data_IF_634827535651
#
_entry.id   IF_634827535651
#
_cell.length_a   1.000
_cell.length_b   1.000
_cell.length_c   1.000
_cell.angle_alpha   90.00
_cell.angle_beta   90.00
_cell.angle_gamma   90.00
#
_symmetry.space_group_name_H-M   'P 1'
#
loop_
_entity.id
_entity.type
_entity.pdbx_description
1 polymer ?
#
# COMPACT_ATOMS: atom_id res chain seq x y z
N UNK A 1 1.84 15.94 9.17
CA UNK A 1 1.05 14.84 9.60
C UNK A 1 0.80 13.78 8.47
N UNK A 2 1.53 12.62 8.70
CA UNK A 2 1.41 11.65 8.04
C UNK A 2 -0.16 10.89 8.24
N UNK A 3 -0.86 10.54 7.62
CA UNK A 3 -1.89 9.73 7.24
C UNK A 3 -1.91 8.64 6.40
N UNK A 4 -2.15 7.30 7.46
CA UNK A 4 -1.44 6.26 5.95
C UNK A 4 -3.43 5.33 5.87
N UNK A 5 -4.09 5.16 4.52
CA UNK A 5 -5.17 4.77 4.31
C UNK A 5 -5.03 3.50 3.52
N UNK A 6 -5.73 2.42 3.94
CA UNK A 6 -5.83 1.16 3.04
C UNK A 6 -6.68 0.12 2.43
N UNK A 7 -6.67 0.18 1.23
CA UNK A 7 -8.02 -0.41 0.72
C UNK A 7 -7.37 -1.82 -0.16
N UNK A 8 -8.61 -3.06 0.02
CA UNK A 8 -8.13 -4.14 -0.54
C UNK A 8 -8.77 -4.45 -2.25
N UNK A 9 -7.87 -4.99 -3.38
CA UNK A 9 -8.48 -4.93 -4.32
C UNK A 9 -8.96 -6.39 -5.39
N UNK A 10 -10.18 -6.09 -4.85
CA UNK A 10 -10.76 -7.71 -5.37
C UNK A 10 -11.28 -7.92 -6.91
N UNK A 11 -10.43 -7.43 -7.76
CA UNK A 11 -10.82 -7.84 -9.04
C UNK A 11 -9.66 -7.36 -9.84
N UNK A 12 -8.63 -8.12 -10.67
CA UNK A 12 -8.26 -8.33 -11.56
C UNK A 12 -8.31 -7.04 -12.71
N UNK A 13 -9.49 -6.40 -13.40
CA UNK A 13 -10.03 -5.26 -13.68
C UNK A 13 -9.53 -4.18 -13.18
N UNK A 14 -9.96 -3.99 -11.75
CA UNK A 14 -10.11 -2.98 -10.83
C UNK A 14 -8.21 -2.30 -10.69
N UNK A 15 -7.89 -3.69 -10.38
CA UNK A 15 -5.79 -3.61 -10.59
C UNK A 15 -5.40 -2.78 -11.17
N UNK A 16 -6.17 -2.71 -12.86
CA UNK A 16 -4.94 -2.13 -13.74
C UNK A 16 -5.95 -0.85 -13.87
N UNK A 17 -7.15 -0.78 -13.84
CA UNK A 17 -7.67 0.62 -13.16
C UNK A 17 -6.92 1.47 -12.31
N UNK A 18 -6.68 0.65 -11.43
CA UNK A 18 -5.55 1.57 -10.15
C UNK A 18 -4.38 1.89 -10.40
N UNK A 19 -3.77 1.03 -11.28
CA UNK A 19 -1.90 1.08 -12.38
C UNK A 19 -2.00 2.10 -12.84
N UNK A 20 -3.29 2.28 -13.45
CA UNK A 20 -3.48 3.41 -14.41
C UNK A 20 -3.35 5.09 -13.89
N UNK A 21 -4.54 5.02 -12.78
CA UNK A 21 -4.61 5.98 -12.26
C UNK A 21 -2.65 6.47 -11.15
N UNK A 22 -2.69 5.68 -10.49
CA UNK A 22 -1.20 6.30 -9.53
C UNK A 22 -0.18 6.32 -10.46
N UNK A 23 0.03 5.98 -11.92
CA UNK A 23 1.21 6.13 -12.57
C UNK A 23 1.02 7.51 -13.43
N UNK A 24 -0.36 8.43 -12.97
CA UNK A 24 -0.37 9.29 -14.01
C UNK A 24 0.36 10.29 -14.47
N UNK A 25 1.08 10.25 -15.27
CA UNK A 25 2.01 11.08 -15.43
C UNK A 25 2.43 12.73 -15.03
N UNK A 26 0.52 13.24 -15.29
CA UNK A 26 0.52 14.81 -14.77
C UNK A 26 1.03 14.78 -13.29
N UNK A 27 0.25 13.65 -12.55
CA UNK A 27 0.54 14.03 -11.35
C UNK A 27 1.35 13.55 -10.62
N UNK A 28 2.97 13.01 -11.31
CA UNK A 28 3.76 11.84 -10.92
C UNK A 28 5.10 12.81 -11.88
N UNK A 29 5.37 13.81 -12.35
CA UNK A 29 6.16 14.59 -12.72
C UNK A 29 6.46 13.42 -13.78
N UNK A 30 5.74 13.56 -14.90
CA UNK A 30 6.13 12.58 -15.93
C UNK A 30 6.71 11.36 -15.37
N UNK A 31 6.24 10.46 -14.28
CA UNK A 31 6.94 9.38 -13.86
C UNK A 31 8.10 9.25 -13.06
N UNK A 32 8.88 10.16 -13.13
CA UNK A 32 9.98 10.29 -12.03
C UNK A 32 9.78 10.09 -11.06
N UNK A 33 8.61 10.27 -10.41
CA UNK A 33 8.29 10.28 -8.84
C UNK A 33 7.05 8.61 -8.60
N UNK A 34 7.66 7.38 -9.51
CA UNK A 34 7.45 6.79 -9.26
C UNK A 34 8.51 5.76 -9.06
N UNK A 35 8.60 5.30 -7.83
CA UNK A 35 9.50 3.90 -7.68
C UNK A 35 8.50 2.56 -7.43
N UNK A 36 9.25 1.36 -7.71
CA UNK A 36 8.92 -0.13 -7.26
C UNK A 36 10.09 -1.00 -6.86
N UNK A 37 9.41 -2.01 -7.01
CA UNK A 37 10.49 -3.00 -6.08
C UNK A 37 9.60 -4.50 -6.71
N UNK A 38 11.00 -4.95 -6.99
CA UNK A 38 10.80 -6.66 -7.88
C UNK A 38 9.78 -6.85 -9.65
N UNK A 39 10.35 -5.28 -10.07
CA UNK A 39 9.79 -5.71 -11.27
C UNK A 39 10.68 -5.49 -11.97
N UNK A 40 10.23 -6.49 -13.28
CA UNK A 40 10.86 -6.54 -14.13
C UNK A 40 10.75 -5.21 -15.23
N UNK A 41 11.52 -4.02 -15.45
CA UNK A 41 11.57 -3.43 -16.23
C UNK A 41 12.07 -3.84 -17.53
N UNK A 42 11.50 -3.82 -19.06
CA UNK A 42 11.86 -4.19 -20.36
C UNK A 42 11.73 -3.58 -21.27
N UNK A 43 11.31 -1.94 -20.88
CA UNK A 43 10.86 -1.02 -21.94
C UNK A 43 11.76 0.27 -22.28
N UNK A 44 12.42 0.83 -23.32
CA UNK A 44 13.44 1.84 -23.36
C UNK A 44 12.71 2.77 -22.89
N UNK A 45 11.42 3.04 -23.11
CA UNK A 45 11.02 4.05 -23.91
C UNK A 45 9.33 4.35 -24.46
N UNK A 46 8.86 3.69 -22.92
CA UNK A 46 7.11 3.04 -23.05
C UNK A 46 6.52 4.39 -22.60
N UNK A 47 5.77 4.31 -23.94
CA UNK A 47 4.17 5.17 -23.60
C UNK A 47 3.25 5.17 -22.53
N UNK A 48 2.59 5.68 -21.67
CA UNK A 48 1.97 5.61 -20.12
C UNK A 48 1.13 4.57 -20.68
N UNK A 49 0.83 3.81 -21.07
CA UNK A 49 -0.27 2.58 -21.90
C UNK A 49 0.24 1.56 -21.43
N UNK A 50 1.81 1.17 -22.32
CA UNK A 50 2.90 0.51 -22.55
C UNK A 50 2.98 0.18 -20.74
N UNK A 51 3.78 1.04 -19.93
CA UNK A 51 4.25 1.21 -18.18
C UNK A 51 3.19 0.79 -17.46
N UNK A 52 1.70 1.16 -17.93
CA UNK A 52 0.58 0.64 -16.92
C UNK A 52 0.14 -1.30 -17.48
N UNK A 53 0.33 -1.73 -18.35
CA UNK A 53 0.40 -3.24 -18.83
C UNK A 53 1.81 -3.56 -17.87
N UNK A 54 3.00 -3.03 -18.35
CA UNK A 54 3.95 -3.65 -17.79
C UNK A 54 3.94 -4.19 -16.57
N UNK A 55 3.71 -3.33 -15.39
CA UNK A 55 3.44 -3.09 -13.92
C UNK A 55 2.03 -4.02 -13.67
N UNK A 56 1.21 -4.35 -14.61
CA UNK A 56 -0.08 -4.91 -14.45
C UNK A 56 0.66 -6.63 -15.18
N UNK A 57 1.42 -6.98 -15.70
CA UNK A 57 1.91 -7.84 -16.26
C UNK A 57 2.54 -8.42 -15.02
N UNK A 58 3.37 -7.41 -14.71
CA UNK A 58 4.56 -8.08 -13.16
C UNK A 58 3.70 -8.48 -11.91
N UNK A 59 2.41 -8.01 -11.62
CA UNK A 59 1.57 -8.47 -10.51
C UNK A 59 1.39 -9.47 -10.82
N UNK A 60 0.62 -9.73 -12.04
CA UNK A 60 -0.21 -10.99 -12.79
C UNK A 60 0.32 -12.10 -12.62
N UNK A 61 2.20 -12.29 -12.94
CA UNK A 61 3.01 -13.38 -13.10
C UNK A 61 2.37 -14.13 -12.44
N UNK A 62 2.25 -13.65 -10.58
CA UNK A 62 2.17 -14.47 -9.65
C UNK A 62 1.18 -15.34 -9.54
N UNK A 63 0.18 -14.64 -10.07
CA UNK A 63 -1.30 -15.04 -9.52
C UNK A 63 -1.67 -16.28 -10.25
N UNK A 64 -1.20 -16.79 -11.71
CA UNK A 64 -1.30 -18.43 -11.98
C UNK A 64 -1.13 -19.32 -11.10
N UNK A 65 0.45 -19.29 -10.83
CA UNK A 65 1.21 -19.93 -10.40
C UNK A 65 0.62 -20.56 -8.92
N UNK A 66 0.23 -19.50 -8.05
CA UNK A 66 -0.26 -19.03 -6.60
C UNK A 66 -1.53 -20.02 -6.96
N UNK A 67 -2.26 -19.43 -7.97
CA UNK A 67 -4.07 -20.05 -7.88
C UNK A 67 -3.49 -21.42 -8.28
N UNK A 68 -2.89 -22.04 -9.12
CA UNK A 68 -2.70 -23.59 -9.50
C UNK A 68 -2.57 -24.57 -7.86
N UNK A 69 -1.25 -23.66 -7.25
CA UNK A 69 -1.11 -24.48 -6.05
C UNK A 69 -2.21 -24.45 -4.90
N UNK A 70 -3.04 -23.67 -4.84
CA UNK A 70 -4.06 -23.36 -3.84
C UNK A 70 -5.46 -23.15 -4.25
N UNK A 71 -5.63 -23.95 -5.12
CA UNK A 71 -6.78 -24.44 -5.83
C UNK A 71 -8.47 -24.90 -5.06
N UNK A 72 -7.79 -25.77 -3.64
CA UNK A 72 -8.36 -25.77 -2.87
C UNK A 72 -8.93 -25.65 -1.18
N UNK A 73 -7.88 -24.13 -1.35
CA UNK A 73 -8.24 -23.86 -0.15
C UNK A 73 -9.46 -22.48 -0.08
N UNK A 74 -9.68 -21.84 1.21
CA UNK A 74 -10.87 -20.81 1.26
C UNK A 74 -11.35 -19.84 0.61
N UNK A 75 -12.00 -19.08 -0.32
CA UNK A 75 -12.55 -18.40 -0.99
C UNK A 75 -12.47 -17.03 -0.51
N UNK A 76 -12.18 -16.65 0.49
CA UNK A 76 -12.75 -15.53 1.02
C UNK A 76 -11.67 -14.43 0.62
N UNK A 77 -10.08 -14.48 1.40
CA UNK A 77 -8.87 -14.12 1.03
C UNK A 77 -8.11 -14.59 -0.53
N UNK A 78 -8.47 -15.67 -1.08
CA UNK A 78 -8.38 -15.73 -3.10
C UNK A 78 -8.67 -13.73 -3.73
N UNK A 79 -9.78 -13.22 -3.23
CA UNK A 79 -10.22 -12.39 -4.06
C UNK A 79 -9.59 -11.23 -3.89
N UNK A 80 -8.27 -11.09 -3.35
CA UNK A 80 -7.72 -10.28 -3.55
C UNK A 80 -6.28 -10.44 -3.58
N UNK A 81 -6.18 -9.32 -5.05
CA UNK A 81 -5.08 -9.14 -5.91
C UNK A 81 -4.18 -8.15 -5.47
N UNK A 82 -4.69 -6.91 -4.84
CA UNK A 82 -3.76 -5.85 -4.04
C UNK A 82 -3.93 -5.46 -3.13
N UNK A 83 -2.82 -4.35 -2.63
CA UNK A 83 -3.75 -3.70 -1.18
C UNK A 83 -3.11 -2.44 -1.43
N UNK A 84 -3.94 -1.51 -1.93
CA UNK A 84 -3.41 -0.19 -2.08
C UNK A 84 -3.63 0.97 -0.57
N UNK A 85 -2.68 1.54 -0.50
CA UNK A 85 -2.25 2.35 0.71
C UNK A 85 -2.35 3.99 0.24
N UNK A 86 -2.69 4.73 0.70
CA UNK A 86 -2.14 6.37 0.38
C UNK A 86 -1.76 6.71 1.63
N UNK A 87 -0.42 7.31 1.83
CA UNK A 87 0.34 7.39 2.41
C UNK A 87 0.43 9.51 2.42
N UNK A 88 -0.22 10.30 2.93
CA UNK A 88 -0.52 11.75 2.75
C UNK A 88 0.57 12.62 3.94
N UNK A 89 1.68 13.41 3.72
CA UNK A 89 2.19 14.72 4.21
C UNK A 89 1.64 15.68 4.82
N UNK A 90 1.70 16.71 5.14
CA UNK A 90 1.11 18.05 6.15
C UNK A 90 2.28 18.00 4.63
N UNK A 91 1.81 19.74 4.36
CA UNK A 91 2.59 20.81 3.57
C UNK A 91 3.09 21.65 4.40
N UNK A 92 2.97 21.31 5.62
CA UNK A 92 4.31 21.95 6.51
C UNK A 92 5.50 20.95 6.83
N UNK A 93 4.94 19.68 6.72
CA UNK A 93 6.40 18.97 6.70
C UNK A 93 7.42 19.39 6.54
N UNK A 94 7.32 20.36 4.83
CA UNK A 94 8.83 20.44 4.41
C UNK A 94 9.15 19.70 3.51
N UNK A 95 8.95 18.60 3.52
CA UNK A 95 9.72 17.42 2.50
C UNK A 95 9.52 17.91 0.92
N UNK A 96 10.51 17.30 0.06
CA UNK A 96 10.51 17.16 -1.15
C UNK A 96 9.19 15.98 -1.87
N UNK A 97 8.95 16.04 -2.83
CA UNK A 97 8.25 14.79 -3.40
C UNK A 97 9.36 13.48 -3.44
N UNK A 98 10.75 13.91 -3.63
CA UNK A 98 11.34 12.68 -3.78
C UNK A 98 11.81 11.86 -2.39
N UNK A 99 11.56 12.96 -1.16
CA UNK A 99 11.86 12.71 -0.06
C UNK A 99 10.87 11.80 0.34
N UNK A 100 9.12 12.28 0.23
CA UNK A 100 7.97 11.65 0.17
C UNK A 100 8.20 10.12 -0.28
N UNK A 101 8.67 10.46 -1.65
CA UNK A 101 8.55 8.90 -2.44
C UNK A 101 9.60 8.03 -1.88
N UNK A 102 10.22 8.41 -1.65
CA UNK A 102 11.57 7.66 -0.63
C UNK A 102 11.54 7.02 0.67
N UNK A 103 10.45 8.05 1.50
CA UNK A 103 9.87 7.53 2.87
C UNK A 103 9.19 6.35 2.34
N UNK A 104 8.21 6.59 1.33
CA UNK A 104 7.22 5.26 1.09
C UNK A 104 7.61 3.92 0.51
N UNK A 105 8.61 3.86 -0.21
CA UNK A 105 9.95 3.26 -0.33
C UNK A 105 10.80 2.21 0.49
N UNK A 106 10.68 3.00 1.59
CA UNK A 106 11.73 2.42 2.80
C UNK A 106 10.69 1.76 3.27
N UNK A 107 9.53 2.59 3.86
CA UNK A 107 8.26 2.03 4.97
C UNK A 107 8.13 0.22 4.23
N UNK A 108 7.34 0.30 2.74
CA UNK A 108 6.92 -0.58 1.90
C UNK A 108 8.44 -1.95 2.12
N UNK A 109 9.28 -1.90 1.66
CA UNK A 109 10.36 -2.77 2.27
C UNK A 109 10.92 -3.29 3.60
N UNK A 110 10.88 -2.16 4.38
CA UNK A 110 10.89 -2.77 6.12
C UNK A 110 9.59 -3.52 6.25
N UNK A 111 8.04 -3.26 5.84
CA UNK A 111 7.12 -3.97 6.01
C UNK A 111 7.06 -4.91 5.59
N UNK A 112 7.46 -5.37 3.81
CA UNK A 112 7.79 -6.28 3.68
C UNK A 112 7.98 -7.53 3.46
N UNK A 113 9.55 -7.09 4.16
CA UNK A 113 10.76 -7.53 4.15
C UNK A 113 11.44 -8.09 2.41
N UNK A 114 11.22 -7.41 1.65
CA UNK A 114 11.60 -7.68 0.19
C UNK A 114 11.21 -8.98 -0.22
N UNK A 115 9.83 -9.63 0.30
CA UNK A 115 8.76 -10.33 0.12
C UNK A 115 8.11 -10.40 -0.89
N UNK A 116 7.27 -9.00 -1.12
CA UNK A 116 6.09 -8.78 -2.00
C UNK A 116 6.99 -7.43 -3.03
N UNK A 117 6.06 -7.72 -4.01
CA UNK A 117 6.42 -6.49 -5.08
C UNK A 117 5.19 -5.46 -4.51
N UNK A 118 5.83 -4.25 -4.87
CA UNK A 118 5.21 -2.97 -4.83
C UNK A 118 5.58 -1.67 -5.33
N UNK A 119 4.82 -0.66 -5.91
CA UNK A 119 4.92 0.52 -6.41
C UNK A 119 4.53 1.77 -5.65
N UNK A 120 5.01 2.60 -5.24
CA UNK A 120 5.07 3.80 -5.04
C UNK A 120 5.41 5.27 -5.91
N UNK A 121 3.43 5.90 -6.20
CA UNK A 121 4.14 6.87 -7.14
C UNK A 121 3.16 7.67 -6.08
N UNK A 122 3.93 9.00 -6.00
CA UNK A 122 4.13 10.26 -5.21
C UNK A 122 3.26 11.44 -6.05
N UNK A 123 1.78 11.97 -5.77
CA UNK A 123 0.78 12.86 -6.70
C UNK A 123 1.23 13.86 -5.87
N UNK A 124 1.93 14.74 -6.62
CA UNK A 124 1.59 16.11 -6.23
C UNK A 124 0.64 17.02 -7.27
N UNK A 125 -0.55 16.47 -7.62
CA UNK A 125 -1.40 17.84 -8.25
C UNK A 125 -2.55 18.18 -7.23
N UNK A 126 -2.31 17.75 -5.81
CA UNK A 126 -3.32 18.68 -4.75
C UNK A 126 -2.36 19.42 -4.32
N UNK A 127 -2.98 20.12 -2.83
CA UNK A 127 -2.63 21.28 -1.92
C UNK A 127 -1.50 20.28 -1.15
N UNK A 128 -2.02 19.16 -1.57
CA UNK A 128 -0.77 18.33 -0.24
C UNK A 128 -0.09 17.07 -1.10
N UNK A 129 1.10 16.79 -0.79
CA UNK A 129 1.92 15.80 -1.76
C UNK A 129 1.56 14.79 -0.77
N UNK A 130 1.32 13.05 -1.55
CA UNK A 130 0.64 12.12 -1.41
C UNK A 130 1.56 10.85 -1.85
N UNK A 131 2.26 9.67 -1.25
CA UNK A 131 2.07 8.26 -2.08
C UNK A 131 1.02 7.64 -2.10
N UNK A 132 0.86 7.17 -3.27
CA UNK A 132 0.01 5.92 -3.73
C UNK A 132 0.99 4.92 -3.89
N UNK A 133 0.69 4.12 -2.86
CA UNK A 133 1.81 2.86 -2.47
C UNK A 133 0.45 1.42 -3.21
N UNK A 134 0.77 0.44 -4.15
CA UNK A 134 0.44 -0.47 -4.33
C UNK A 134 1.10 -1.79 -3.95
N UNK A 135 0.75 -2.99 -3.13
CA UNK A 135 1.49 -3.74 -3.04
C UNK A 135 0.57 -5.22 -3.94
N UNK A 136 1.37 -5.97 -4.17
CA UNK A 136 0.89 -7.37 -4.74
C UNK A 136 1.02 -8.08 -3.89
N UNK A 137 -0.54 -8.65 -3.87
CA UNK A 137 -1.43 -9.46 -2.62
C UNK A 137 -0.39 -10.98 -3.02
N UNK A 138 -0.24 -11.29 -3.40
CA UNK A 138 0.87 -12.70 -3.56
C UNK A 138 2.37 -12.04 -3.76
N UNK A 139 3.37 -12.96 -3.44
CA UNK A 139 4.68 -12.90 -2.69
C UNK A 139 5.58 -13.21 -4.13
N UNK A 140 6.93 -12.74 -4.08
CA UNK A 140 8.02 -12.94 -5.18
C UNK A 140 7.87 -14.59 -6.01
N UNK A 141 7.81 -15.14 -4.78
CA UNK A 141 7.70 -16.75 -4.50
C UNK A 141 6.54 -17.41 -5.09
N UNK A 142 5.44 -16.54 -5.32
CA UNK A 142 4.01 -17.78 -5.49
C UNK A 142 3.78 -18.74 -4.64
N UNK A 143 4.10 -18.18 -3.40
CA UNK A 143 3.87 -19.44 -2.43
C UNK A 143 2.94 -18.80 -1.26
N UNK A 144 3.27 -17.67 -1.13
CA UNK A 144 2.28 -17.17 -0.10
C UNK A 144 1.23 -15.69 -0.07
N UNK A 145 0.35 -15.57 0.32
CA UNK A 145 -0.32 -14.40 0.18
C UNK A 145 -0.36 -13.64 1.47
N UNK A 146 -0.04 -11.93 0.85
CA UNK A 146 -0.39 -10.90 2.01
C UNK A 146 -1.66 -10.86 3.02
N UNK A 147 -1.35 -11.24 3.91
CA UNK A 147 -2.68 -11.74 4.92
C UNK A 147 -2.62 -9.86 5.65
N UNK A 148 -3.58 -9.13 5.08
CA UNK A 148 -4.19 -7.60 5.70
C UNK A 148 -4.60 -8.17 7.18
N UNK A 149 -3.75 -7.95 8.58
CA UNK A 149 -4.47 -7.98 9.64
C UNK A 149 -4.24 -7.31 10.39
N UNK A 150 -4.82 -6.74 11.43
CA UNK A 150 -4.43 -5.76 12.50
C UNK A 150 -3.05 -5.77 12.96
N UNK A 151 -2.44 -6.48 13.18
CA UNK A 151 -1.30 -6.43 13.08
C UNK A 151 -0.22 -5.86 12.70
N UNK A 152 -0.09 -5.91 10.77
CA UNK A 152 0.14 -5.70 10.13
C UNK A 152 -0.05 -4.20 10.23
N UNK A 153 -1.57 -4.03 9.61
CA UNK A 153 -1.75 -2.25 9.69
C UNK A 153 -0.71 -1.76 11.01
N UNK A 154 -1.03 -2.11 12.24
CA UNK A 154 -0.20 -1.48 13.11
C UNK A 154 1.68 -1.14 12.98
N UNK A 155 2.10 -2.24 12.37
CA UNK A 155 3.20 -2.43 12.03
C UNK A 155 3.65 -1.39 10.61
N UNK A 156 2.64 -1.26 9.79
CA UNK A 156 2.48 -0.22 8.46
C UNK A 156 2.69 1.20 9.38
N UNK A 157 1.95 1.06 10.31
CA UNK A 157 1.64 2.81 10.98
C UNK A 157 2.98 2.98 12.11
N UNK A 158 3.61 2.30 12.52
CA UNK A 158 4.26 2.37 13.21
C UNK A 158 6.11 2.47 12.23
N UNK A 159 6.39 1.64 11.70
CA UNK A 159 7.41 1.97 10.36
C UNK A 159 6.95 2.69 9.33
N UNK A 160 6.25 3.69 9.17
CA UNK A 160 5.78 4.61 8.36
C UNK A 160 6.37 6.06 9.13
N UNK A 161 5.49 6.42 10.70
CA UNK A 161 5.41 7.17 11.68
C UNK A 161 6.94 7.21 11.75
N UNK A 162 7.76 6.33 12.15
CA UNK A 162 9.55 6.04 12.86
C UNK A 162 9.95 6.98 11.29
N UNK A 163 9.97 6.12 10.04
CA UNK A 163 10.92 6.86 9.03
C UNK A 163 10.45 8.19 8.51
N UNK A 164 8.80 9.01 8.77
CA UNK A 164 8.57 9.84 8.11
C UNK A 164 9.37 11.30 9.87
N UNK A 165 9.53 10.85 10.66
CA UNK A 165 10.03 11.43 12.02
C UNK A 165 11.32 11.12 11.66
N UNK A 166 12.02 10.35 11.28
CA UNK A 166 13.34 10.88 10.80
C UNK A 166 13.93 11.47 9.53
N UNK A 167 12.75 11.91 8.69
CA UNK A 167 13.16 12.43 7.67
C UNK A 167 12.78 14.27 8.33
N UNK A 168 12.08 14.64 9.42
CA UNK A 168 11.96 15.59 10.16
C UNK A 168 9.95 16.02 9.89
N UNK A 169 9.65 15.22 9.16
CA UNK A 169 7.78 15.29 9.46
C UNK A 169 7.08 15.16 10.50
N UNK A 170 6.13 15.98 10.85
CA UNK A 170 5.29 15.89 12.07
C UNK A 170 4.42 14.64 11.78
N UNK A 171 4.72 14.48 13.19
CA UNK A 171 3.77 12.82 13.58
C UNK A 171 2.56 13.48 14.40
N UNK A 172 1.59 12.30 13.82
CA UNK A 172 -0.05 12.49 14.69
C UNK A 172 0.69 11.56 16.04
N UNK A 173 0.76 12.32 16.98
CA UNK A 173 0.58 11.98 18.24
C UNK A 173 -0.89 11.45 19.02
N UNK A 174 -1.12 10.22 19.16
CA UNK A 174 -1.72 9.43 19.35
C UNK A 174 -2.81 10.00 20.41
N UNK A 175 -3.98 10.58 19.76
CA UNK A 175 -4.88 11.86 20.73
C UNK A 175 -5.61 10.68 21.22
N UNK A 176 -5.37 9.40 21.69
CA UNK A 176 -5.84 8.18 22.28
C UNK A 176 -4.30 7.72 23.52
N UNK A 177 -4.56 8.50 24.64
CA UNK A 177 -4.05 7.71 25.71
C UNK A 177 -4.22 6.41 26.09
N UNK A 178 -4.01 5.48 26.42
CA UNK A 178 -4.31 3.55 26.74
C UNK A 178 -5.81 3.85 27.45
N UNK A 179 -6.17 4.74 28.29
CA UNK A 179 -7.31 5.17 28.80
C UNK A 179 -8.55 5.39 28.02
N UNK A 180 -7.83 6.53 26.97
CA UNK A 180 -8.88 6.96 25.97
C UNK A 180 -9.10 5.65 25.14
N UNK A 181 -8.52 4.81 24.98
CA UNK A 181 -8.49 3.33 23.78
C UNK A 181 -9.37 2.46 24.78
N UNK A 182 -9.13 2.64 25.92
CA UNK A 182 -9.74 1.23 26.73
C UNK A 182 -11.33 1.97 26.78
N UNK A 183 -11.39 3.12 27.12
CA UNK A 183 -12.87 3.62 27.09
C UNK A 183 -13.77 3.65 25.44
N UNK A 184 -12.92 3.70 24.66
CA UNK A 184 -13.48 3.53 22.78
C UNK A 184 -13.67 2.25 22.87
N UNK A 185 -12.88 1.01 23.11
CA UNK A 185 -13.34 -0.49 23.74
C UNK A 185 -14.19 -0.73 24.03
N UNK A 186 -14.55 -0.01 25.65
CA UNK A 186 -15.73 -0.66 26.79
C UNK A 186 -16.97 0.02 25.95
N UNK A 187 -17.29 1.32 25.39
CA UNK A 187 -18.15 2.14 24.80
C UNK A 187 -18.73 1.66 23.17
N UNK A 188 -17.70 1.12 22.33
CA UNK A 188 -17.89 1.49 20.84
C UNK A 188 -18.72 -0.21 20.00
N UNK A 189 -20.20 0.04 20.17
CA UNK A 189 -20.75 -1.39 20.08
C UNK A 189 -20.06 -1.61 18.50
N UNK A 190 -19.70 -0.40 17.79
CA UNK A 190 -18.57 -0.31 16.47
C UNK A 190 -17.22 -1.34 16.61
N UNK A 191 -16.61 -1.39 17.83
CA UNK A 191 -15.39 -1.55 17.52
C UNK A 191 -15.80 -3.12 18.20
N UNK A 192 -16.85 -3.46 18.86
CA UNK A 192 -17.52 -5.12 19.10
C UNK A 192 -17.77 -5.58 18.35
N UNK A 193 -18.46 -5.24 17.54
CA UNK A 193 -19.06 -5.55 15.71
C UNK A 193 -18.03 -6.04 14.92
N UNK A 194 -17.04 -5.20 15.20
CA UNK A 194 -15.74 -5.24 14.02
C UNK A 194 -15.34 -6.72 14.70
N UNK A 195 -15.05 -6.66 16.10
CA UNK A 195 -14.39 -7.99 16.80
C UNK A 195 -15.44 -9.22 16.09
N UNK A 196 -16.07 -9.28 16.40
CA UNK A 196 -17.41 -10.39 16.43
C UNK A 196 -17.32 -10.79 14.88
N UNK A 197 -17.41 -10.17 14.23
CA UNK A 197 -17.17 -10.10 12.64
C UNK A 197 -15.43 -11.11 12.37
N UNK A 198 -15.18 -10.36 13.21
CA UNK A 198 -13.82 -11.00 12.58
C UNK A 198 -13.50 -12.19 13.32
N UNK A 199 -14.38 -12.61 14.18
CA UNK A 199 -14.58 -14.02 14.80
C UNK A 199 -15.20 -14.83 13.92
N UNK A 200 -15.91 -14.33 12.87
CA UNK A 200 -16.42 -15.41 12.07
C UNK A 200 -16.46 -15.78 10.76
N UNK A 201 -15.50 -15.15 10.73
CA UNK A 201 -14.70 -15.34 9.76
C UNK A 201 -12.76 -15.79 9.13
#
# INVERSE_FOLDING_TARGET
>A
MVVTKHFATHGKKYRRRLIKYILNPDKTDNLKLVSDFGMSNYLDFPSHTEMVEMYNVNFTNNDKLYESRNDRQEKHQQTIHAHHLIQSFSPEDNLTPEEINRIGYETMMELTGGRFKFIVATHTDKDHVHNHILINAIDRNSDKKLIWNYALERNLRMISDRISKMAGAKIIEKRYSYRGYKKYRESSHKFELKQRLYFLM
#
